data_IF_606799162094
#
_entry.id   IF_606799162094
#
_cell.length_a   1.000
_cell.length_b   1.000
_cell.length_c   1.000
_cell.angle_alpha   90.00
_cell.angle_beta   90.00
_cell.angle_gamma   90.00
#
_symmetry.space_group_name_H-M   'P 1'
#
loop_
_entity.id
_entity.type
_entity.pdbx_description
1 polymer ?
#
# COMPACT_ATOMS: atom_id res chain seq x y z
N UNK A 1 21.67 27.86 11.43
CA UNK A 1 22.56 26.92 10.41
C UNK A 1 21.61 26.53 9.40
N UNK A 2 20.28 25.90 10.05
CA UNK A 2 19.56 24.85 8.74
C UNK A 2 18.53 26.04 8.39
N UNK A 3 18.24 27.06 8.42
CA UNK A 3 17.15 28.01 7.94
C UNK A 3 16.40 27.52 6.73
N UNK A 4 17.43 27.43 5.58
CA UNK A 4 16.69 26.86 4.74
C UNK A 4 15.85 26.02 4.28
N UNK A 5 16.14 24.64 5.38
CA UNK A 5 15.32 23.44 5.59
C UNK A 5 14.33 24.06 6.41
N UNK A 6 13.84 24.63 7.70
CA UNK A 6 12.93 24.96 8.32
C UNK A 6 11.97 25.80 7.07
N UNK A 7 12.60 26.80 6.74
CA UNK A 7 11.56 27.16 5.47
C UNK A 7 10.81 26.49 4.55
N UNK A 8 11.76 25.33 3.83
CA UNK A 8 11.24 24.26 3.04
C UNK A 8 9.94 22.84 3.91
N UNK A 9 10.64 22.74 4.83
CA UNK A 9 9.67 22.00 5.82
C UNK A 9 8.40 22.47 6.50
N UNK A 10 8.31 24.27 6.91
CA UNK A 10 7.17 24.66 6.89
C UNK A 10 6.25 24.72 6.10
N UNK A 11 6.77 25.23 4.73
CA UNK A 11 6.14 25.12 4.03
C UNK A 11 5.55 24.37 3.31
N UNK A 12 6.22 23.10 3.25
CA UNK A 12 5.82 21.57 2.61
C UNK A 12 4.74 21.36 3.77
N UNK A 13 4.84 21.22 5.27
CA UNK A 13 3.46 21.28 6.25
C UNK A 13 2.44 21.81 6.00
N UNK A 14 2.31 23.24 5.34
CA UNK A 14 1.28 24.12 5.27
C UNK A 14 0.66 23.61 4.35
N UNK A 15 0.89 22.71 3.27
CA UNK A 15 0.51 22.44 1.79
C UNK A 15 0.14 20.84 2.41
N UNK A 16 0.73 20.40 3.04
CA UNK A 16 -0.04 19.02 3.70
C UNK A 16 -1.15 19.34 4.30
N UNK A 17 -1.07 20.20 5.09
CA UNK A 17 -2.03 20.62 6.10
C UNK A 17 -3.90 21.06 4.82
N UNK A 18 -3.17 21.78 3.88
CA UNK A 18 -4.64 21.98 2.98
C UNK A 18 -4.50 21.05 2.39
N UNK A 19 -3.75 20.02 1.81
CA UNK A 19 -4.50 18.77 1.28
C UNK A 19 -5.00 17.75 2.08
N UNK A 20 -5.14 17.44 2.78
CA UNK A 20 -5.60 16.72 4.17
C UNK A 20 -6.67 17.21 5.23
N UNK A 21 -7.02 18.47 5.55
CA UNK A 21 -8.05 18.75 5.82
C UNK A 21 -7.55 18.84 7.71
N UNK A 22 -6.46 18.45 7.63
CA UNK A 22 -6.07 18.47 9.24
C UNK A 22 -5.28 19.81 9.89
N UNK A 23 -5.05 20.51 11.21
CA UNK A 23 -4.75 21.85 11.46
C UNK A 23 -3.22 21.50 11.89
N UNK A 24 -2.71 20.37 12.33
CA UNK A 24 -0.93 20.28 13.05
C UNK A 24 -0.65 19.02 11.64
N UNK A 25 0.57 19.62 11.72
CA UNK A 25 1.65 18.21 10.69
C UNK A 25 3.02 18.32 11.59
N UNK A 26 3.57 16.44 11.58
CA UNK A 26 4.38 16.03 12.25
C UNK A 26 5.00 15.61 10.91
N UNK A 27 6.60 15.99 10.77
CA UNK A 27 7.93 15.70 10.07
C UNK A 27 8.58 14.47 10.73
N UNK A 28 8.35 14.31 11.70
CA UNK A 28 9.42 13.38 12.55
C UNK A 28 9.17 11.90 11.78
N UNK A 29 7.95 11.42 11.74
CA UNK A 29 8.00 9.80 11.64
C UNK A 29 8.65 9.20 10.00
N UNK A 30 8.98 8.48 10.01
CA UNK A 30 10.21 8.26 8.59
C UNK A 30 10.05 6.98 7.91
N UNK A 31 8.64 6.23 8.37
CA UNK A 31 8.03 5.41 7.48
C UNK A 31 6.71 5.67 7.72
N UNK A 32 5.16 4.92 7.19
CA UNK A 32 4.40 4.67 6.73
C UNK A 32 3.76 4.09 8.71
N UNK A 33 4.06 3.18 8.61
CA UNK A 33 4.05 2.30 10.05
C UNK A 33 4.55 3.52 11.04
N UNK A 34 5.86 3.89 10.94
CA UNK A 34 6.06 4.74 12.10
C UNK A 34 5.02 5.85 12.20
N UNK A 35 4.12 6.82 11.12
CA UNK A 35 2.96 7.58 10.91
C UNK A 35 1.86 7.01 11.90
N UNK A 36 1.63 5.27 11.96
CA UNK A 36 0.41 5.20 12.82
C UNK A 36 0.91 4.59 13.87
N UNK A 37 2.07 4.78 14.26
CA UNK A 37 2.65 4.40 15.80
C UNK A 37 2.55 5.84 16.25
N UNK A 38 3.20 6.70 15.90
CA UNK A 38 3.44 8.08 15.95
C UNK A 38 1.65 8.64 16.44
N UNK A 39 0.43 8.25 15.22
CA UNK A 39 -0.64 8.74 15.24
C UNK A 39 -1.63 7.97 16.29
N UNK A 40 -1.21 6.92 16.97
CA UNK A 40 -1.64 6.07 17.84
C UNK A 40 -1.41 6.70 18.97
N UNK A 41 0.39 6.82 19.38
CA UNK A 41 0.59 7.37 20.28
C UNK A 41 -0.27 8.25 20.82
N UNK A 42 -0.10 9.86 19.81
CA UNK A 42 -0.93 10.68 20.15
C UNK A 42 -2.29 10.75 20.51
N UNK A 43 -2.74 9.91 20.16
CA UNK A 43 -4.18 9.54 20.21
C UNK A 43 -4.34 8.80 21.90
N UNK A 44 -3.52 8.21 22.17
CA UNK A 44 -2.94 7.53 23.67
C UNK A 44 -2.36 8.21 25.22
N UNK A 45 -2.15 9.16 24.48
CA UNK A 45 -1.35 10.49 25.08
C UNK A 45 -2.94 11.55 25.53
N UNK A 46 -3.61 11.90 24.40
CA UNK A 46 -5.03 12.61 24.28
C UNK A 46 -5.59 12.27 25.37
N UNK A 47 -6.11 10.64 25.02
CA UNK A 47 -6.91 9.79 26.41
C UNK A 47 -6.18 9.81 27.65
N UNK A 48 -4.93 10.00 28.23
CA UNK A 48 -4.37 10.21 29.24
C UNK A 48 -4.50 11.64 29.73
N UNK A 49 -4.35 12.30 28.89
CA UNK A 49 -4.55 13.87 29.52
C UNK A 49 -5.94 14.12 29.94
N UNK A 50 -7.00 13.40 29.56
CA UNK A 50 -8.57 13.37 30.02
C UNK A 50 -9.09 12.60 31.08
N UNK A 51 -7.67 11.82 31.45
CA UNK A 51 -8.48 10.42 32.45
C UNK A 51 -8.50 9.31 32.00
N UNK A 52 -8.61 9.49 30.96
CA UNK A 52 -9.30 8.17 30.09
C UNK A 52 -7.48 7.15 29.33
N UNK A 53 -6.96 7.28 30.44
CA UNK A 53 -5.77 6.38 30.10
C UNK A 53 -6.42 4.48 30.02
N UNK A 54 -7.08 4.28 30.47
CA UNK A 54 -7.39 2.75 30.60
C UNK A 54 -8.18 2.22 29.30
N UNK A 55 -8.53 3.27 28.55
CA UNK A 55 -8.71 3.41 26.76
C UNK A 55 -7.62 2.90 25.91
N UNK A 56 -7.64 1.32 26.13
CA UNK A 56 -6.81 0.57 25.32
C UNK A 56 -7.01 -0.45 23.63
N UNK A 57 -8.41 -0.05 23.68
CA UNK A 57 -8.82 -1.17 22.82
C UNK A 57 -9.19 -0.60 21.30
N UNK A 58 -8.64 -1.04 19.83
CA UNK A 58 -8.80 -0.77 18.46
C UNK A 58 -9.67 -1.55 17.86
N UNK A 59 -10.64 -0.68 17.09
CA UNK A 59 -11.48 -1.23 15.95
C UNK A 59 -10.59 -1.50 14.85
N UNK A 60 -10.23 -2.62 13.94
CA UNK A 60 -9.25 -2.79 12.84
C UNK A 60 -10.42 -3.09 11.86
N UNK A 61 -10.65 -2.92 10.65
CA UNK A 61 -11.40 -3.59 9.88
C UNK A 61 -10.28 -4.90 8.88
N UNK A 62 -11.16 -5.71 9.19
CA UNK A 62 -10.39 -7.18 8.61
C UNK A 62 -9.59 -6.46 7.01
N UNK A 63 -10.07 -5.60 6.15
CA UNK A 63 -9.19 -5.96 5.01
C UNK A 63 -8.19 -4.72 5.54
N UNK A 64 -7.88 -4.10 6.74
CA UNK A 64 -6.63 -3.29 6.96
C UNK A 64 -5.62 -3.96 6.61
N UNK A 65 -4.12 -2.88 6.18
CA UNK A 65 -3.02 -3.20 6.13
C UNK A 65 -2.55 -3.80 7.24
N UNK A 66 -1.51 -4.94 6.90
CA UNK A 66 -0.83 -5.65 8.13
C UNK A 66 -0.52 -4.90 9.03
N UNK A 67 0.36 -3.86 8.74
CA UNK A 67 0.77 -2.69 9.55
C UNK A 67 0.45 -1.67 11.23
N UNK A 68 -0.75 -1.94 10.38
CA UNK A 68 -2.50 -1.94 11.53
C UNK A 68 -2.15 -1.77 12.63
N UNK A 69 -2.48 -3.61 12.70
CA UNK A 69 -2.74 -4.45 14.23
C UNK A 69 -1.16 -5.02 14.75
N UNK A 70 -0.10 -4.76 13.87
CA UNK A 70 1.10 -4.49 14.29
C UNK A 70 1.50 -3.34 15.10
N UNK A 71 1.28 -1.78 14.66
CA UNK A 71 1.52 -0.49 15.27
C UNK A 71 0.79 -0.56 16.42
N UNK A 72 -0.57 -0.86 16.46
CA UNK A 72 -1.52 -1.06 17.60
C UNK A 72 -1.39 -1.91 18.35
N UNK A 73 -0.07 -2.91 18.54
CA UNK A 73 0.57 -3.52 19.34
C UNK A 73 1.69 -3.09 20.03
N UNK A 74 2.02 -2.38 19.04
CA UNK A 74 3.79 -1.69 19.34
C UNK A 74 3.00 -0.71 20.84
N UNK A 75 2.03 -0.06 20.79
CA UNK A 75 1.56 1.35 21.76
C UNK A 75 1.00 0.05 22.85
N UNK A 76 0.79 -1.13 22.60
CA UNK A 76 -0.28 -2.06 23.39
C UNK A 76 -1.96 -1.85 23.90
N UNK A 77 -2.25 -1.61 22.52
CA UNK A 77 -3.55 -1.87 22.05
C UNK A 77 -3.95 -2.89 21.73
N UNK A 78 -5.35 -3.13 22.72
CA UNK A 78 -6.29 -4.19 21.98
C UNK A 78 -6.55 -3.95 20.41
N UNK A 79 -6.60 -5.30 19.54
CA UNK A 79 -6.64 -5.32 18.51
C UNK A 79 -8.45 -6.07 18.69
N UNK A 80 -9.63 -5.38 18.55
CA UNK A 80 -10.27 -6.33 17.72
C UNK A 80 -11.24 -6.08 16.51
N UNK A 81 -11.12 -6.89 15.71
CA UNK A 81 -11.28 -7.22 14.17
C UNK A 81 -12.72 -7.01 14.02
N UNK A 82 -13.43 -5.72 13.02
CA UNK A 82 -13.99 -5.44 12.38
C UNK A 82 -14.29 -6.23 11.03
N UNK A 83 -15.32 -6.68 11.23
CA UNK A 83 -16.35 -7.37 10.04
C UNK A 83 -16.30 -6.65 8.96
N UNK A 84 -16.03 -7.45 7.37
CA UNK A 84 -16.52 -6.68 6.02
C UNK A 84 -17.73 -7.42 5.34
N UNK A 85 -18.32 -6.68 5.11
CA UNK A 85 -19.83 -7.15 4.33
C UNK A 85 -19.47 -8.23 2.97
N UNK A 86 -20.42 -8.57 2.03
CA UNK A 86 -19.57 -9.49 0.65
C UNK A 86 -19.11 -8.53 -0.06
N UNK A 87 -19.79 -7.39 -0.43
CA UNK A 87 -18.88 -5.92 -1.30
C UNK A 87 -17.82 -5.72 -0.58
N UNK A 88 -16.98 -6.60 0.46
CA UNK A 88 -16.00 -5.72 1.16
C UNK A 88 -15.95 -4.04 1.95
N UNK A 89 -17.04 -3.84 1.93
CA UNK A 89 -16.73 -2.39 2.95
C UNK A 89 -17.07 -3.15 4.15
N UNK A 90 -16.76 -2.32 5.34
CA UNK A 90 -16.82 -2.37 6.84
C UNK A 90 -18.05 -2.69 6.63
N UNK A 91 -18.63 -3.54 7.88
CA UNK A 91 -19.71 -4.07 8.37
C UNK A 91 -20.31 -3.09 9.40
N UNK A 92 -21.25 -1.62 9.11
CA UNK A 92 -21.73 -1.15 10.30
C UNK A 92 -22.07 -1.23 11.89
N UNK A 93 -23.14 -2.64 11.20
CA UNK A 93 -23.57 -3.23 12.39
C UNK A 93 -22.75 -3.81 13.45
N UNK A 94 -21.20 -4.68 12.85
CA UNK A 94 -20.77 -5.15 13.33
C UNK A 94 -19.56 -3.78 14.22
N UNK A 95 -19.06 -3.38 13.67
CA UNK A 95 -18.76 -1.95 13.88
C UNK A 95 -19.17 -1.24 14.87
N UNK A 96 -20.50 -1.14 15.08
CA UNK A 96 -21.48 -0.48 16.16
C UNK A 96 -21.69 -1.45 17.14
N UNK A 97 -21.98 -2.00 17.05
CA UNK A 97 -21.57 -3.76 18.16
C UNK A 97 -20.53 -3.69 18.88
N UNK A 98 -19.63 -3.85 18.09
CA UNK A 98 -18.01 -4.19 19.03
C UNK A 98 -17.67 -2.78 19.59
N UNK A 99 -17.93 -1.14 18.83
CA UNK A 99 -17.90 0.08 19.65
C UNK A 99 -19.05 0.03 20.96
N UNK A 100 -20.14 -0.08 20.44
CA UNK A 100 -20.66 -0.56 22.31
C UNK A 100 -19.90 -1.59 23.07
N UNK A 101 -19.69 -2.67 22.57
CA UNK A 101 -19.45 -3.44 23.99
C UNK A 101 -18.25 -3.13 24.24
N UNK A 102 -17.11 -2.23 23.66
CA UNK A 102 -15.67 -1.74 24.08
C UNK A 102 -15.77 -0.72 24.71
N UNK A 103 -17.27 0.19 24.37
CA UNK A 103 -17.44 2.03 24.81
C UNK A 103 -16.31 2.26 25.98
N UNK A 104 -16.11 1.78 26.91
CA UNK A 104 -15.57 2.29 28.35
C UNK A 104 -13.86 1.93 27.94
N UNK A 105 -13.27 1.22 27.05
CA UNK A 105 -12.04 0.90 26.79
C UNK A 105 -11.82 1.34 25.33
N UNK A 106 -12.67 2.12 24.51
CA UNK A 106 -12.24 2.22 23.14
C UNK A 106 -11.57 3.62 22.90
N UNK A 107 -10.60 3.32 22.28
CA UNK A 107 -9.30 4.18 22.09
C UNK A 107 -9.31 4.73 20.86
N UNK A 108 -9.53 3.87 19.58
CA UNK A 108 -9.63 4.27 18.34
C UNK A 108 -10.52 3.39 17.25
N UNK A 109 -10.89 3.30 16.18
CA UNK A 109 -10.46 2.64 15.09
C UNK A 109 -8.99 3.15 14.40
N UNK A 110 -8.97 2.35 13.22
CA UNK A 110 -7.92 2.04 12.26
C UNK A 110 -8.73 2.10 10.73
N UNK A 111 -9.23 2.84 10.07
CA UNK A 111 -9.92 2.74 8.93
C UNK A 111 -8.59 2.83 7.67
N UNK A 112 -9.20 2.33 6.05
CA UNK A 112 -7.94 3.45 5.20
C UNK A 112 -9.07 3.49 3.91
N UNK A 113 -8.64 5.12 3.60
CA UNK A 113 -9.74 5.22 2.43
C UNK A 113 -8.84 5.89 1.55
N UNK A 114 -9.68 5.54 0.45
CA UNK A 114 -10.25 4.31 -0.43
C UNK A 114 -9.93 3.23 0.83
N UNK A 115 -10.68 2.24 1.01
CA UNK A 115 -10.46 0.91 1.41
C UNK A 115 -9.29 0.01 0.37
N UNK A 116 -8.43 -1.21 1.05
CA UNK A 116 -7.67 -1.58 0.63
C UNK A 116 -8.18 -2.63 -0.19
N UNK A 117 -9.51 -2.52 -0.82
CA UNK A 117 -10.10 -3.36 -2.13
C UNK A 117 -10.36 -2.07 -2.67
N UNK A 118 -10.15 -1.16 -3.05
CA UNK A 118 -9.70 -0.32 -4.36
C UNK A 118 -11.17 0.39 -4.29
N UNK A 119 -12.12 0.68 -3.52
CA UNK A 119 -13.64 1.28 -3.56
C UNK A 119 -13.58 2.35 -2.33
N UNK A 120 -14.46 3.20 -2.58
CA UNK A 120 -15.01 4.09 -2.33
C UNK A 120 -16.11 3.74 -1.19
N UNK A 121 -16.10 3.66 0.10
CA UNK A 121 -17.01 3.16 1.21
C UNK A 121 -18.10 4.89 1.49
N UNK A 122 -19.24 4.36 0.83
CA UNK A 122 -20.02 5.58 0.78
C UNK A 122 -20.15 6.06 2.45
N UNK A 123 -20.38 5.00 3.16
CA UNK A 123 -20.37 4.84 4.63
C UNK A 123 -19.69 5.27 5.96
N UNK A 124 -18.44 5.70 5.27
CA UNK A 124 -17.35 6.15 5.76
C UNK A 124 -17.13 7.43 6.88
N UNK A 125 -17.82 8.25 6.60
CA UNK A 125 -18.38 9.12 7.72
C UNK A 125 -18.87 8.75 8.62
N UNK A 126 -20.03 7.83 8.76
CA UNK A 126 -20.94 6.95 9.44
C UNK A 126 -19.49 6.43 10.75
N UNK A 127 -19.21 5.57 9.56
CA UNK A 127 -17.89 5.04 10.40
C UNK A 127 -17.11 5.93 11.06
N UNK A 128 -16.93 7.02 11.20
CA UNK A 128 -16.14 7.87 12.12
C UNK A 128 -17.03 8.36 13.22
N UNK A 129 -18.52 8.81 12.70
CA UNK A 129 -19.32 9.33 13.87
C UNK A 129 -19.72 8.27 15.00
N UNK A 130 -20.03 6.40 14.07
CA UNK A 130 -19.79 5.89 15.70
C UNK A 130 -18.34 5.36 16.54
N UNK A 131 -17.74 5.54 16.02
CA UNK A 131 -16.48 6.08 16.69
C UNK A 131 -16.00 6.71 17.71
N UNK A 132 -16.72 8.02 17.27
CA UNK A 132 -16.70 9.00 18.00
C UNK A 132 -18.00 9.12 19.29
N UNK A 133 -19.07 8.75 18.69
CA UNK A 133 -19.99 8.48 19.84
C UNK A 133 -19.60 7.63 21.13
N UNK A 134 -18.28 6.64 21.06
CA UNK A 134 -18.88 5.89 21.77
C UNK A 134 -17.02 6.59 22.54
N UNK A 135 -17.25 7.51 22.34
CA UNK A 135 -15.72 8.33 22.71
C UNK A 135 -14.15 7.75 22.08
N UNK A 136 -13.40 7.21 21.22
CA UNK A 136 -12.77 6.97 20.62
C UNK A 136 -11.95 8.00 19.63
N UNK A 137 -11.20 7.60 18.90
CA UNK A 137 -10.75 8.53 17.62
C UNK A 137 -11.03 7.93 16.35
N UNK A 138 -10.64 8.60 15.26
CA UNK A 138 -10.25 7.72 14.31
C UNK A 138 -9.09 8.08 13.69
N UNK A 139 -8.20 7.03 13.56
CA UNK A 139 -6.51 7.19 12.67
C UNK A 139 -7.32 6.53 11.56
N UNK A 140 -7.17 7.09 10.29
CA UNK A 140 -7.35 7.25 8.95
C UNK A 140 -5.74 6.79 8.09
N UNK A 141 -5.52 5.44 7.93
CA UNK A 141 -4.18 5.07 7.06
C UNK A 141 -4.38 5.88 5.98
N UNK A 142 -3.46 6.61 5.33
CA UNK A 142 -3.53 7.51 4.40
C UNK A 142 -2.90 7.42 2.90
N UNK A 143 -1.90 5.82 3.54
CA UNK A 143 -1.62 4.76 1.94
C UNK A 143 -1.92 5.27 0.62
N UNK A 144 -3.45 5.47 1.00
CA UNK A 144 -4.33 5.20 -0.67
C UNK A 144 -4.46 6.85 -0.67
N UNK A 145 -4.26 7.85 -0.22
CA UNK A 145 -4.00 9.31 -0.57
C UNK A 145 -4.34 9.55 -2.28
N UNK A 146 -3.46 8.76 -3.33
CA UNK A 146 -3.58 9.05 -4.06
C UNK A 146 -5.11 8.89 -5.29
N UNK A 147 -6.05 8.51 -4.40
CA UNK A 147 -7.41 8.84 -4.71
C UNK A 147 -7.50 9.64 -4.23
N UNK A 148 -7.47 11.06 -2.88
CA UNK A 148 -7.80 11.68 -2.49
C UNK A 148 -7.41 13.04 -2.87
N UNK A 149 -6.21 13.12 -3.02
CA UNK A 149 -5.99 14.47 -3.13
C UNK A 149 -6.04 15.93 -4.33
N UNK A 150 -7.11 16.57 -3.90
CA UNK A 150 -7.64 17.47 -4.71
C UNK A 150 -9.07 17.46 -4.72
N UNK A 151 -9.99 16.19 -4.43
CA UNK A 151 -11.22 15.71 -4.66
C UNK A 151 -11.40 15.47 -3.16
N UNK A 152 -10.75 15.22 -2.00
CA UNK A 152 -11.90 14.88 -0.53
C UNK A 152 -10.44 15.29 0.24
N UNK A 153 -10.36 15.74 1.63
CA UNK A 153 -9.72 15.14 2.38
C UNK A 153 -9.89 14.01 3.51
N UNK A 154 -9.33 13.74 4.57
CA UNK A 154 -9.08 13.04 5.71
C UNK A 154 -10.25 13.54 6.76
N UNK A 155 -10.41 15.29 6.77
CA UNK A 155 -10.28 15.76 8.06
C UNK A 155 -11.67 16.39 7.16
N UNK A 156 -11.83 16.50 5.96
CA UNK A 156 -13.44 16.64 6.23
C UNK A 156 -14.30 15.46 5.94
N UNK A 157 -13.44 13.64 6.35
CA UNK A 157 -14.45 12.61 6.40
C UNK A 157 -14.80 12.52 7.95
N UNK A 158 -14.12 12.91 8.57
CA UNK A 158 -14.24 12.84 10.25
C UNK A 158 -12.69 12.01 10.69
N UNK A 159 -11.80 11.99 9.90
CA UNK A 159 -10.48 11.76 10.74
C UNK A 159 -9.89 12.45 11.47
N UNK A 160 -9.40 12.41 13.01
CA UNK A 160 -8.54 12.76 13.19
C UNK A 160 -6.76 12.78 13.18
N UNK A 161 -6.63 11.67 12.74
CA UNK A 161 -5.24 11.75 12.54
C UNK A 161 -4.98 10.89 11.63
N UNK A 162 -3.91 11.00 10.40
CA UNK A 162 -3.31 10.27 9.07
C UNK A 162 -2.07 9.99 9.30
N UNK A 163 -1.46 8.88 8.93
CA UNK A 163 -0.27 9.23 8.34
C UNK A 163 -0.40 9.57 6.82
N UNK A 164 0.90 9.98 6.16
CA UNK A 164 0.63 9.87 4.33
C UNK A 164 2.13 8.95 4.24
N UNK A 165 2.15 8.47 2.95
CA UNK A 165 3.05 7.60 2.41
C UNK A 165 3.85 8.42 1.69
N UNK A 166 4.80 9.54 1.78
CA UNK A 166 5.58 10.60 0.59
C UNK A 166 6.28 9.70 -0.47
N UNK A 167 6.30 8.34 0.06
CA UNK A 167 6.92 7.49 -1.02
C UNK A 167 6.09 6.75 -2.00
N UNK A 168 4.70 7.18 -1.55
CA UNK A 168 3.83 6.29 -2.42
C UNK A 168 2.94 7.52 -3.39
N UNK A 169 2.62 8.64 -2.72
CA UNK A 169 1.74 9.80 -3.40
C UNK A 169 2.45 11.11 -3.77
N UNK A 170 3.31 11.31 -2.95
CA UNK A 170 4.27 12.29 -2.96
C UNK A 170 5.60 12.15 -3.42
N UNK A 171 6.11 11.63 -4.22
CA UNK A 171 6.97 10.99 -5.20
C UNK A 171 8.12 10.48 -4.52
N UNK A 172 8.43 10.33 -3.37
CA UNK A 172 9.86 9.98 -2.65
C UNK A 172 9.59 8.41 -3.38
N UNK A 173 11.05 7.79 -4.27
CA UNK A 173 11.44 7.04 -4.96
C UNK A 173 11.14 5.87 -3.79
N UNK A 174 10.70 4.31 -4.23
CA UNK A 174 10.61 2.96 -3.37
C UNK A 174 12.02 2.73 -2.88
N UNK A 175 12.87 3.27 -3.88
CA UNK A 175 14.43 2.23 -3.76
C UNK A 175 14.47 0.83 -3.45
N UNK A 176 13.91 0.24 -4.11
CA UNK A 176 13.80 -1.01 -3.33
C UNK A 176 13.13 -1.96 -2.16
N UNK A 177 12.95 -0.62 -1.53
CA UNK A 177 12.26 -1.10 0.08
C UNK A 177 12.50 0.16 0.94
N UNK A 178 13.05 1.20 0.24
CA UNK A 178 12.98 2.62 1.29
C UNK A 178 14.02 3.01 0.39
N UNK A 179 14.27 4.33 0.60
CA UNK A 179 13.87 5.03 2.08
C UNK A 179 12.47 5.61 2.14
N UNK A 180 11.73 5.71 2.97
CA UNK A 180 10.20 6.60 3.17
C UNK A 180 10.17 7.61 4.12
N UNK A 181 9.17 8.32 4.43
CA UNK A 181 8.75 9.15 4.74
C UNK A 181 6.99 9.20 5.65
N UNK A 182 6.83 9.16 6.37
CA UNK A 182 5.66 8.83 6.95
C UNK A 182 4.75 10.44 7.93
N UNK A 183 4.98 11.64 7.74
CA UNK A 183 4.39 12.61 8.54
C UNK A 183 3.40 12.07 8.61
N UNK A 184 2.78 12.84 10.02
CA UNK A 184 1.14 12.83 10.39
C UNK A 184 0.61 13.84 10.40
N UNK A 185 -0.37 13.89 10.21
CA UNK A 185 -1.53 15.02 10.37
C UNK A 185 -2.16 14.95 11.13
N UNK A 186 -2.53 15.98 11.91
CA UNK A 186 -3.77 15.93 12.75
C UNK A 186 -4.65 16.89 13.26
N UNK A 187 -6.14 16.46 13.67
CA UNK A 187 -6.53 17.87 14.14
C UNK A 187 -6.49 18.64 15.43
N UNK A 188 -6.71 19.78 15.28
CA UNK A 188 -6.38 20.48 16.64
C UNK A 188 -6.01 20.12 17.85
N UNK A 189 -7.15 19.32 18.52
CA UNK A 189 -6.94 18.55 19.54
C UNK A 189 -6.06 17.94 20.24
N UNK A 190 -5.31 16.92 19.16
CA UNK A 190 -4.26 15.96 18.89
C UNK A 190 -2.73 17.04 18.90
N UNK A 191 -2.78 17.93 18.42
CA UNK A 191 -1.67 18.23 18.14
C UNK A 191 -0.65 18.48 19.37
N UNK A 192 -0.82 19.00 20.18
CA UNK A 192 -0.29 19.13 21.70
C UNK A 192 0.61 17.42 21.97
N UNK A 193 -0.18 16.45 21.48
CA UNK A 193 0.63 15.21 21.62
C UNK A 193 1.70 14.53 20.71
N UNK A 194 1.37 15.68 19.77
CA UNK A 194 2.44 14.75 18.52
C UNK A 194 4.04 14.42 19.29
N UNK A 195 4.84 14.27 18.68
CA UNK A 195 6.72 13.93 18.61
C UNK A 195 7.22 15.28 19.13
N UNK A 196 8.20 15.38 19.85
CA UNK A 196 9.24 16.06 19.78
C UNK A 196 10.39 15.64 19.78
N UNK A 197 11.45 15.63 20.27
CA UNK A 197 12.65 15.58 20.52
C UNK A 197 13.85 16.08 21.24
N UNK A 198 14.89 15.26 21.88
CA UNK A 198 15.33 16.17 22.88
C UNK A 198 16.24 16.66 22.98
N UNK A 199 16.85 16.75 21.29
CA UNK A 199 18.06 17.64 21.07
C UNK A 199 17.82 19.10 20.42
N UNK A 200 16.18 19.05 20.11
CA UNK A 200 15.91 20.06 18.98
C UNK A 200 14.70 20.29 19.48
N UNK A 201 13.88 21.23 19.80
CA UNK A 201 12.42 21.73 19.67
C UNK A 201 11.97 21.82 18.76
N UNK A 202 10.68 20.90 18.31
CA UNK A 202 10.36 20.59 17.38
C UNK A 202 9.05 21.85 17.43
N UNK A 203 8.94 22.49 16.39
CA UNK A 203 7.50 23.08 16.16
C UNK A 203 6.28 22.65 14.94
N UNK A 204 5.05 21.96 15.18
CA UNK A 204 4.71 21.66 14.14
C UNK A 204 4.22 22.62 13.03
N UNK A 205 4.32 22.02 11.98
CA UNK A 205 3.57 23.11 10.85
C UNK A 205 2.00 23.50 11.38
N UNK A 206 1.72 24.75 10.68
CA UNK A 206 0.44 25.13 10.66
C UNK A 206 -0.02 26.08 12.20
N UNK A 207 0.53 25.40 13.24
CA UNK A 207 0.23 25.88 14.45
C UNK A 207 0.91 27.07 14.88
N UNK A 208 2.53 26.92 14.57
CA UNK A 208 3.26 28.04 14.92
C UNK A 208 3.67 27.93 16.22
N UNK A 209 2.95 26.42 16.95
CA UNK A 209 2.88 26.81 18.80
C UNK A 209 3.80 25.36 18.61
N UNK A 210 4.55 25.49 20.08
CA UNK A 210 5.82 24.63 20.43
C UNK A 210 4.89 23.24 20.60
N UNK A 211 5.44 22.20 19.57
CA UNK A 211 4.88 20.97 20.36
C UNK A 211 5.42 20.21 21.09
N UNK A 212 4.56 19.69 22.59
CA UNK A 212 5.10 18.68 23.54
C UNK A 212 5.44 19.72 24.19
N UNK A 213 5.78 20.77 24.18
CA UNK A 213 6.67 21.39 25.74
C UNK A 213 6.00 21.69 26.87
N UNK A 214 4.77 21.06 26.59
CA UNK A 214 4.12 21.05 28.23
C UNK A 214 3.87 19.64 28.62
N UNK A 215 3.99 18.73 27.63
CA UNK A 215 4.58 17.33 28.50
C UNK A 215 5.78 16.48 28.10
N UNK A 216 6.37 15.86 29.10
CA UNK A 216 7.84 15.29 29.06
C UNK A 216 7.51 13.57 28.39
N UNK A 217 6.30 13.23 28.74
CA UNK A 217 5.96 12.10 27.52
C UNK A 217 6.13 12.26 26.32
N UNK A 218 6.15 13.31 25.60
CA UNK A 218 6.21 13.98 24.76
C UNK A 218 7.84 13.86 23.36
N UNK A 219 7.94 12.28 23.91
CA UNK A 219 9.57 11.86 22.64
C UNK A 219 9.34 11.69 21.92
N UNK A 220 10.81 11.44 21.06
CA UNK A 220 10.82 11.55 20.30
C UNK A 220 10.32 9.57 19.15
N UNK A 221 9.73 9.95 18.06
CA UNK A 221 9.02 8.55 17.23
C UNK A 221 10.53 7.94 16.36
N UNK A 222 11.52 8.99 15.85
CA UNK A 222 12.71 8.81 15.44
C UNK A 222 14.44 9.47 15.77
N UNK A 223 14.94 8.87 14.91
CA UNK A 223 16.57 9.51 15.78
C UNK A 223 16.91 11.04 15.78
N UNK A 224 16.06 11.49 14.70
CA UNK A 224 16.17 12.78 13.95
C UNK A 224 14.80 13.83 13.93
N UNK A 225 14.85 14.76 14.52
CA UNK A 225 13.91 15.64 14.70
C UNK A 225 12.97 15.89 13.95
N UNK A 226 13.14 15.65 12.34
CA UNK A 226 12.47 15.29 10.80
C UNK A 226 12.47 13.92 9.98
N UNK A 227 13.29 13.42 11.06
CA UNK A 227 13.05 12.29 9.94
C UNK A 227 14.26 12.07 9.07
N UNK A 228 14.21 11.53 8.04
CA UNK A 228 14.90 11.83 6.43
C UNK A 228 15.10 13.08 6.10
N UNK A 229 15.15 14.18 6.68
CA UNK A 229 14.63 15.35 6.02
C UNK A 229 15.29 15.73 4.47
N UNK A 230 16.39 14.70 3.94
CA UNK A 230 17.07 15.37 3.20
C UNK A 230 16.42 14.93 1.79
N UNK A 231 15.16 14.10 1.79
CA UNK A 231 14.68 13.68 1.01
C UNK A 231 13.05 14.40 0.64
N UNK A 232 13.01 15.12 1.81
CA UNK A 232 11.53 15.95 1.80
C UNK A 232 11.31 16.86 1.06
N UNK A 233 12.44 17.28 0.29
CA UNK A 233 12.41 18.73 -1.24
C UNK A 233 11.72 17.67 -2.28
N UNK A 234 12.06 16.21 -2.28
CA UNK A 234 11.48 15.78 -3.46
C UNK A 234 9.82 15.33 -3.92
N UNK A 235 8.87 15.81 -2.15
CA UNK A 235 7.76 15.91 -2.36
C UNK A 235 7.09 17.43 -2.36
N UNK A 236 8.14 18.12 -1.68
CA UNK A 236 8.25 20.04 -1.62
C UNK A 236 7.87 20.05 -3.40
N UNK A 237 9.12 19.60 -3.99
CA UNK A 237 8.93 20.21 -5.57
C UNK A 237 7.89 19.19 -6.27
N UNK A 238 7.56 18.03 -5.99
CA UNK A 238 6.07 17.60 -7.01
C UNK A 238 5.01 18.68 -6.61
N UNK A 239 4.77 18.82 -5.41
CA UNK A 239 3.40 19.75 -4.68
C UNK A 239 3.54 21.32 -5.51
N UNK A 240 5.09 21.94 -5.17
CA UNK A 240 5.32 22.87 -6.02
C UNK A 240 5.10 23.19 -7.68
N UNK A 241 5.63 22.10 -8.07
CA UNK A 241 5.20 22.19 -9.47
C UNK A 241 4.15 21.64 -10.25
N UNK A 242 3.02 20.84 -9.27
CA UNK A 242 2.06 20.59 -9.88
C UNK A 242 0.82 21.40 -9.72
N UNK A 243 0.93 22.34 -8.83
CA UNK A 243 0.16 23.03 -7.81
C UNK A 243 -1.13 22.74 -7.59
N UNK A 244 -2.23 23.44 -7.39
CA UNK A 244 -3.37 22.27 -6.70
C UNK A 244 -4.22 21.73 -8.23
N UNK A 245 -4.57 22.28 -9.20
CA UNK A 245 -5.00 21.96 -10.66
C UNK A 245 -4.04 20.68 -10.68
N UNK A 246 -2.82 20.63 -11.15
CA UNK A 246 -1.92 19.44 -11.64
C UNK A 246 -2.20 18.22 -10.00
N UNK A 247 -2.07 18.71 -8.94
CA UNK A 247 -2.46 17.78 -8.05
C UNK A 247 -3.93 17.02 -8.15
N UNK A 248 -5.13 17.59 -8.82
CA UNK A 248 -6.53 17.19 -8.26
C UNK A 248 -6.17 16.06 -9.85
N UNK A 249 -5.66 16.73 -11.16
CA UNK A 249 -5.72 16.10 -12.00
C UNK A 249 -4.75 14.94 -12.00
N UNK A 250 -3.91 14.70 -10.79
CA UNK A 250 -3.24 13.44 -10.84
C UNK A 250 -3.79 12.23 -10.12
N UNK A 251 -4.84 12.86 -9.26
CA UNK A 251 -5.97 11.78 -8.80
C UNK A 251 -6.90 11.76 -9.65
N UNK A 252 -7.38 12.31 -10.83
CA UNK A 252 -8.44 12.21 -11.64
C UNK A 252 -8.31 11.36 -12.66
N UNK A 253 -6.79 11.24 -13.20
CA UNK A 253 -6.01 10.14 -14.24
C UNK A 253 -5.48 9.03 -13.62
N UNK A 254 -5.39 9.03 -12.08
CA UNK A 254 -5.12 7.71 -11.26
C UNK A 254 -6.31 6.75 -11.72
N UNK A 255 -7.60 7.65 -10.86
CA UNK A 255 -8.52 7.26 -11.06
C UNK A 255 -9.43 5.92 -12.25
N UNK A 256 -9.22 6.90 -13.29
CA UNK A 256 -8.99 6.63 -14.61
C UNK A 256 -8.67 5.46 -14.95
N UNK A 257 -7.27 5.37 -15.30
CA UNK A 257 -6.60 4.66 -15.35
C UNK A 257 -6.86 3.34 -14.97
N UNK A 258 -6.49 3.20 -13.14
CA UNK A 258 -7.39 1.82 -12.73
C UNK A 258 -8.85 1.56 -13.49
N UNK A 259 -9.88 2.30 -13.55
CA UNK A 259 -11.16 2.05 -14.24
C UNK A 259 -11.21 1.29 -15.44
N UNK A 260 -9.84 1.86 -16.22
CA UNK A 260 -9.72 1.50 -17.70
C UNK A 260 -9.36 -0.23 -17.54
N UNK A 261 -8.19 -0.02 -16.61
CA UNK A 261 -7.41 -1.31 -16.96
C UNK A 261 -8.61 -2.15 -15.81
N UNK A 262 -9.65 -1.82 -15.38
CA UNK A 262 -10.54 -3.20 -14.52
C UNK A 262 -11.71 -3.26 -16.05
N UNK A 263 -12.00 -2.17 -16.39
CA UNK A 263 -13.09 -2.11 -17.46
C UNK A 263 -12.70 -3.29 -18.86
N UNK A 264 -11.23 -3.27 -19.00
CA UNK A 264 -10.62 -4.18 -19.75
C UNK A 264 -10.43 -5.44 -19.45
N UNK A 265 -10.38 -5.47 -18.52
CA UNK A 265 -10.25 -7.24 -17.61
C UNK A 265 -11.23 -7.58 -16.94
N UNK A 266 -12.26 -6.74 -16.98
CA UNK A 266 -13.39 -7.36 -16.15
C UNK A 266 -14.38 -8.63 -16.99
N UNK A 267 -14.49 -8.97 -18.48
CA UNK A 267 -14.70 -9.77 -19.26
C UNK A 267 -13.95 -11.22 -19.19
N UNK A 268 -12.55 -11.35 -18.62
CA UNK A 268 -11.41 -12.04 -18.99
C UNK A 268 -11.39 -12.37 -17.59
N UNK A 269 -11.52 -11.24 -15.96
CA UNK A 269 -11.22 -12.06 -14.95
C UNK A 269 -12.31 -11.23 -13.69
N UNK A 270 -12.59 -11.71 -13.05
CA UNK A 270 -13.82 -11.50 -12.22
C UNK A 270 -12.96 -9.51 -11.69
N UNK A 271 -13.87 -8.64 -11.43
CA UNK A 271 -13.35 -7.24 -10.85
C UNK A 271 -14.22 -8.01 -9.31
N UNK A 272 -13.24 -8.54 -7.81
CA UNK A 272 -13.65 -9.01 -6.90
C UNK A 272 -14.47 -7.73 -6.38
N UNK A 273 -14.20 -6.25 -6.31
CA UNK A 273 -14.80 -5.17 -5.20
C UNK A 273 -15.32 -4.01 -6.09
N UNK A 274 -16.31 -3.60 -6.10
CA UNK A 274 -16.62 -2.50 -6.87
C UNK A 274 -17.50 -1.44 -6.02
N UNK A 275 -17.24 -0.44 -6.35
CA UNK A 275 -17.95 0.60 -5.80
C UNK A 275 -19.38 0.95 -6.27
N UNK A 276 -19.87 2.35 -6.09
CA UNK A 276 -20.98 3.12 -6.38
C UNK A 276 -20.71 2.89 -8.10
N UNK A 277 -21.89 2.96 -8.72
CA UNK A 277 -22.05 2.54 -10.16
C UNK A 277 -20.75 2.03 -10.88
N UNK A 278 -20.62 0.78 -10.79
CA UNK A 278 -19.49 -0.17 -10.99
C UNK A 278 -18.27 0.12 -11.39
N UNK A 279 -17.47 1.24 -10.59
CA UNK A 279 -16.28 1.67 -10.43
C UNK A 279 -15.33 1.38 -9.16
N UNK A 280 -14.20 1.38 -9.74
CA UNK A 280 -13.07 1.59 -8.12
C UNK A 280 -12.30 2.43 -8.04
N UNK A 281 -11.55 3.17 -6.94
CA UNK A 281 -10.92 4.04 -7.04
C UNK A 281 -9.79 4.03 -7.99
N UNK A 282 -8.02 4.27 -7.12
CA UNK A 282 -7.06 4.27 -7.93
C UNK A 282 -6.38 2.61 -8.35
N UNK A 283 -7.05 1.93 -7.59
CA UNK A 283 -6.75 0.57 -7.84
C UNK A 283 -7.45 -0.88 -7.65
N UNK A 284 -7.97 -1.85 -8.44
CA UNK A 284 -8.77 -3.05 -8.65
C UNK A 284 -8.01 -4.49 -8.12
N UNK A 285 -8.77 -5.43 -7.97
CA UNK A 285 -8.46 -6.46 -7.72
C UNK A 285 -9.07 -7.45 -8.52
N UNK A 286 -8.25 -8.23 -8.91
CA UNK A 286 -8.61 -9.73 -10.15
C UNK A 286 -8.99 -10.95 -8.93
N UNK A 287 -9.56 -11.43 -9.57
CA UNK A 287 -10.33 -12.92 -8.36
C UNK A 287 -10.07 -14.11 -9.60
N UNK A 288 -8.32 -14.62 -9.24
CA UNK A 288 -8.27 -15.92 -9.65
C UNK A 288 -8.61 -16.93 -8.96
N UNK A 289 -9.22 -16.85 -7.45
CA UNK A 289 -9.56 -18.13 -7.03
C UNK A 289 -10.56 -19.45 -7.89
N UNK A 290 -11.07 -19.00 -8.53
CA UNK A 290 -12.15 -19.35 -9.58
C UNK A 290 -11.59 -20.27 -10.79
N UNK A 291 -10.40 -19.21 -10.88
CA UNK A 291 -9.72 -20.14 -12.14
C UNK A 291 -8.79 -21.16 -11.93
N UNK A 292 -8.55 -20.72 -10.24
CA UNK A 292 -7.39 -21.25 -9.59
C UNK A 292 -8.29 -22.92 -9.62
N UNK A 293 -9.21 -22.62 -8.85
CA UNK A 293 -10.34 -23.66 -8.81
C UNK A 293 -10.80 -25.16 -9.99
N UNK A 294 -10.56 -24.11 -11.06
CA UNK A 294 -11.35 -24.74 -12.65
C UNK A 294 -9.85 -25.11 -13.34
N UNK A 295 -8.81 -24.70 -12.78
CA UNK A 295 -7.41 -25.02 -14.21
C UNK A 295 -6.03 -25.81 -13.38
N UNK A 296 -6.07 -25.33 -12.07
CA UNK A 296 -4.83 -25.15 -11.04
C UNK A 296 -4.00 -24.68 -11.29
N UNK A 297 -4.12 -23.55 -12.38
CA UNK A 297 -3.28 -22.54 -12.20
C UNK A 297 -3.55 -21.05 -11.19
N UNK A 298 -2.47 -21.29 -10.48
CA UNK A 298 -2.19 -20.36 -9.29
C UNK A 298 -2.01 -19.06 -9.73
N UNK A 299 -2.28 -17.73 -8.43
CA UNK A 299 -1.77 -16.37 -8.77
C UNK A 299 -0.37 -16.04 -8.64
N UNK A 300 0.50 -17.04 -8.33
CA UNK A 300 2.02 -17.40 -8.39
C UNK A 300 2.08 -17.55 -9.86
N UNK A 301 2.07 -18.34 -10.58
CA UNK A 301 1.94 -18.60 -11.99
C UNK A 301 1.82 -17.44 -12.77
N UNK A 302 0.51 -17.01 -12.62
CA UNK A 302 0.49 -15.59 -13.27
C UNK A 302 1.41 -14.73 -13.08
N UNK A 303 1.99 -14.67 -11.96
CA UNK A 303 2.81 -13.64 -11.62
C UNK A 303 4.02 -13.64 -11.94
N UNK A 304 4.74 -15.05 -12.00
CA UNK A 304 5.75 -15.07 -12.73
C UNK A 304 6.02 -15.26 -14.68
N UNK A 305 4.64 -15.46 -14.82
CA UNK A 305 4.59 -15.02 -16.26
C UNK A 305 4.47 -14.04 -17.01
N UNK A 306 3.78 -13.09 -15.97
CA UNK A 306 3.74 -11.66 -16.20
C UNK A 306 5.66 -11.20 -16.24
N UNK A 307 6.63 -12.16 -15.98
CA UNK A 307 7.60 -11.69 -16.01
C UNK A 307 8.64 -11.65 -17.52
N UNK A 308 7.72 -12.67 -17.70
CA UNK A 308 8.08 -12.86 -19.30
C UNK A 308 7.32 -12.44 -20.75
N UNK A 309 6.15 -11.28 -20.49
CA UNK A 309 5.50 -10.37 -20.98
C UNK A 309 6.69 -9.06 -20.41
N UNK A 310 7.38 -9.34 -19.67
CA UNK A 310 8.24 -7.86 -19.35
C UNK A 310 7.46 -6.80 -18.40
N UNK A 311 7.13 -7.74 -17.64
CA UNK A 311 6.11 -7.18 -16.29
C UNK A 311 6.59 -7.53 -15.24
N UNK A 312 6.83 -6.31 -14.04
CA UNK A 312 6.75 -7.15 -12.33
C UNK A 312 5.51 -6.96 -12.30
N UNK A 313 4.87 -8.06 -11.31
CA UNK A 313 3.50 -8.73 -10.94
C UNK A 313 2.73 -7.40 -10.10
N UNK A 314 1.68 -7.18 -10.31
CA UNK A 314 0.59 -6.42 -8.99
C UNK A 314 0.81 -6.66 -8.09
N UNK A 315 0.68 -6.57 -6.95
CA UNK A 315 0.61 -6.93 -5.45
C UNK A 315 -0.32 -8.00 -5.54
N UNK A 316 -0.03 -9.26 -4.58
CA UNK A 316 0.05 -10.51 -4.70
C UNK A 316 -0.46 -11.03 -3.81
N UNK A 317 -1.92 -11.55 -3.17
CA UNK A 317 -2.52 -12.74 -2.50
C UNK A 317 -2.47 -11.11 -0.89
N UNK A 318 -2.66 -10.32 -1.07
CA UNK A 318 -3.31 -9.16 -0.57
C UNK A 318 -4.20 -8.11 -1.27
N UNK A 319 -5.43 -7.69 -0.15
CA UNK A 319 -6.15 -8.17 0.75
C UNK A 319 -6.48 -9.24 0.87
N UNK A 320 -6.54 -10.01 -0.50
CA UNK A 320 -7.17 -11.30 -0.05
C UNK A 320 -6.74 -12.58 -1.08
N UNK A 321 -6.10 -13.68 -0.27
CA UNK A 321 -5.77 -14.36 -1.05
C UNK A 321 -5.84 -14.69 -1.93
N UNK A 322 -5.33 -15.57 -2.81
CA UNK A 322 -5.18 -16.14 -4.24
C UNK A 322 -5.46 -14.56 -5.30
N UNK A 323 -5.36 -13.67 -5.21
CA UNK A 323 -5.94 -12.57 -5.96
C UNK A 323 -4.84 -11.57 -6.41
N UNK A 324 -5.03 -10.79 -7.06
CA UNK A 324 -4.04 -9.80 -7.50
C UNK A 324 -4.62 -8.39 -7.28
N UNK A 325 -3.93 -7.73 -7.36
CA UNK A 325 -4.39 -5.94 -6.86
C UNK A 325 -3.57 -4.95 -7.73
N UNK A 326 -4.29 -4.20 -8.52
CA UNK A 326 -3.66 -3.91 -9.71
C UNK A 326 -3.93 -1.97 -9.21
N UNK A 327 -3.15 -1.08 -9.16
CA UNK A 327 -2.80 0.00 -9.47
C UNK A 327 -2.05 0.36 -10.47
N UNK A 328 -2.33 1.32 -11.52
CA UNK A 328 -1.46 1.52 -12.60
C UNK A 328 -0.96 3.21 -12.29
N UNK A 329 -1.54 3.88 -11.41
CA UNK A 329 -1.07 5.59 -11.13
C UNK A 329 -1.42 5.79 -12.32
N UNK A 330 -1.41 7.60 -12.38
CA UNK A 330 -1.61 8.60 -13.30
C UNK A 330 -0.79 8.60 -14.07
N UNK A 331 0.81 7.89 -13.46
CA UNK A 331 2.18 8.36 -14.58
C UNK A 331 2.42 7.31 -15.70
N UNK A 332 1.38 6.31 -15.91
CA UNK A 332 1.70 5.44 -16.98
C UNK A 332 0.59 5.76 -18.07
N UNK A 333 1.44 5.89 -19.13
CA UNK A 333 0.55 6.00 -20.39
C UNK A 333 -0.28 5.24 -20.87
N UNK A 334 -1.14 5.35 -21.62
CA UNK A 334 -2.20 4.51 -22.38
C UNK A 334 -1.52 3.31 -22.87
N UNK A 335 -0.36 3.28 -23.45
CA UNK A 335 0.22 2.62 -24.27
C UNK A 335 0.78 1.34 -23.56
N UNK A 336 1.11 1.70 -22.05
CA UNK A 336 1.80 0.98 -21.54
C UNK A 336 0.41 0.42 -20.34
N UNK A 337 -0.72 0.50 -20.26
CA UNK A 337 -1.87 0.13 -19.76
C UNK A 337 -2.85 -1.04 -20.88
N UNK A 338 -2.46 -0.38 -21.88
CA UNK A 338 -2.58 -1.44 -22.94
C UNK A 338 -2.00 -2.96 -22.90
N UNK A 339 -0.89 -2.82 -23.00
CA UNK A 339 0.73 -3.59 -23.03
C UNK A 339 0.60 -4.57 -21.76
N UNK A 340 -0.22 -4.27 -20.28
CA UNK A 340 -0.18 -4.92 -19.30
C UNK A 340 -1.69 -5.81 -19.93
N UNK A 341 -2.44 -4.96 -20.44
CA UNK A 341 -3.94 -5.93 -20.75
C UNK A 341 -3.69 -6.77 -21.45
N UNK A 342 -2.90 -6.44 -22.08
CA UNK A 342 -2.81 -7.21 -23.39
C UNK A 342 -1.98 -8.52 -22.58
N UNK A 343 -0.50 -8.51 -21.89
CA UNK A 343 -0.10 -9.34 -21.52
C UNK A 343 -1.64 -10.40 -20.40
N UNK A 344 -2.34 -9.83 -19.85
CA UNK A 344 -3.00 -10.47 -18.73
C UNK A 344 -3.82 -10.70 -19.56
N UNK A 345 -4.77 -10.14 -20.38
CA UNK A 345 -5.36 -11.08 -21.51
C UNK A 345 -4.54 -12.17 -22.33
N UNK A 346 -3.30 -12.26 -22.62
CA UNK A 346 -2.79 -13.33 -23.14
C UNK A 346 -2.62 -14.29 -22.16
N UNK A 347 -2.20 -14.47 -20.83
CA UNK A 347 -1.95 -14.67 -20.05
C UNK A 347 -3.56 -15.96 -19.28
N UNK A 348 -4.75 -14.85 -19.31
CA UNK A 348 -6.14 -15.71 -19.67
C UNK A 348 -6.08 -16.70 -20.67
N UNK A 349 -6.05 -16.41 -21.82
CA UNK A 349 -5.54 -17.13 -22.78
C UNK A 349 -4.83 -19.01 -22.37
N UNK A 350 -3.70 -18.67 -22.10
CA UNK A 350 -2.87 -19.84 -21.48
C UNK A 350 -3.87 -20.09 -20.36
N UNK A 351 -4.43 -19.97 -19.99
CA UNK A 351 -5.28 -20.44 -18.37
C UNK A 351 -5.94 -21.10 -19.15
N UNK A 352 -7.02 -20.69 -20.17
CA UNK A 352 -7.87 -21.69 -20.47
C UNK A 352 -7.44 -22.65 -21.69
N UNK A 353 -6.06 -23.10 -21.97
CA UNK A 353 -5.50 -23.94 -22.52
C UNK A 353 -5.26 -25.22 -21.31
N UNK A 354 -4.49 -24.81 -20.36
CA UNK A 354 -4.64 -25.44 -19.34
C UNK A 354 -5.87 -26.33 -19.03
N UNK A 355 -6.94 -25.26 -18.84
CA UNK A 355 -8.20 -25.81 -18.37
C UNK A 355 -9.02 -26.35 -19.09
N UNK A 356 -9.01 -26.53 -20.35
CA UNK A 356 -9.35 -27.43 -21.69
C UNK A 356 -8.64 -28.82 -21.75
N UNK A 357 -7.67 -29.03 -21.15
CA UNK A 357 -6.56 -30.11 -21.14
C UNK A 357 -5.80 -30.09 -22.26
N UNK A 358 -5.60 -28.90 -23.58
CA UNK A 358 -4.58 -28.53 -24.86
C UNK A 358 -3.35 -28.81 -24.17
N UNK A 359 -2.67 -27.76 -22.64
CA UNK A 359 -1.56 -27.45 -22.38
C UNK A 359 -1.86 -28.91 -21.04
N UNK A 360 -0.57 -29.65 -20.78
CA UNK A 360 -0.28 -30.67 -19.86
C UNK A 360 -0.06 -29.44 -18.49
N UNK A 361 -0.89 -29.78 -17.48
CA UNK A 361 -0.87 -29.11 -16.16
C UNK A 361 0.57 -28.81 -15.41
N UNK A 362 1.19 -29.63 -15.95
CA UNK A 362 3.05 -29.27 -15.38
C UNK A 362 3.99 -28.96 -16.26
N UNK A 363 3.46 -29.70 -17.71
CA UNK A 363 4.28 -28.97 -18.78
C UNK A 363 3.88 -27.71 -19.61
N UNK A 364 3.23 -26.25 -19.22
CA UNK A 364 3.02 -25.14 -19.96
C UNK A 364 3.99 -23.98 -19.41
N UNK A 365 4.19 -23.06 -20.04
CA UNK A 365 4.38 -21.68 -19.33
C UNK A 365 4.19 -20.87 -18.55
N UNK A 366 3.15 -21.10 -17.93
CA UNK A 366 2.35 -21.11 -16.79
C UNK A 366 3.18 -21.34 -15.23
N UNK A 367 3.38 -22.51 -15.01
CA UNK A 367 4.37 -23.64 -14.73
C UNK A 367 5.74 -23.54 -14.24
N UNK A 368 5.84 -23.32 -15.62
CA UNK A 368 7.78 -23.02 -15.86
C UNK A 368 7.86 -21.60 -16.01
N UNK A 369 6.86 -20.59 -15.93
CA UNK A 369 7.68 -19.36 -15.79
C UNK A 369 8.03 -19.57 -14.40
N UNK A 370 9.12 -18.33 -14.30
CA UNK A 370 9.87 -17.36 -15.59
C UNK A 370 11.24 -18.36 -16.31
N UNK A 371 11.13 -17.82 -17.88
CA UNK A 371 11.82 -18.24 -18.46
C UNK A 371 13.56 -17.50 -18.63
N UNK A 372 14.49 -18.12 -18.50
CA UNK A 372 15.92 -17.23 -18.15
C UNK A 372 16.04 -17.31 -20.16
N UNK A 373 17.60 -16.47 -19.85
CA UNK A 373 18.20 -16.41 -21.03
C UNK A 373 18.67 -17.86 -20.92
N UNK A 374 19.25 -18.69 -20.05
CA UNK A 374 20.17 -20.14 -20.04
C UNK A 374 18.88 -20.72 -20.21
N UNK A 375 17.52 -20.51 -20.17
CA UNK A 375 16.40 -22.04 -20.89
C UNK A 375 16.22 -21.59 -21.57
N UNK A 376 16.45 -20.55 -22.56
CA UNK A 376 15.72 -20.36 -23.94
C UNK A 376 17.48 -20.97 -24.60
N UNK A 377 18.98 -20.60 -23.70
CA UNK A 377 20.08 -20.90 -24.75
C UNK A 377 20.45 -22.48 -25.03
N UNK A 378 19.59 -23.17 -23.78
CA UNK A 378 19.75 -24.69 -23.83
C UNK A 378 19.13 -25.82 -25.31
N UNK A 379 20.01 -25.99 -25.95
CA UNK A 379 20.06 -26.96 -27.40
C UNK A 379 19.04 -28.08 -26.68
N UNK A 380 18.68 -28.62 -25.11
CA UNK A 380 18.04 -29.90 -25.17
C UNK A 380 16.49 -29.37 -24.26
N UNK A 381 15.55 -28.48 -25.48
CA UNK A 381 14.31 -27.65 -25.36
C UNK A 381 13.74 -28.68 -24.66
N UNK A 382 13.15 -29.82 -23.72
CA UNK A 382 12.42 -30.96 -23.56
C UNK A 382 11.15 -29.99 -22.97
N UNK A 383 10.35 -29.04 -23.88
CA UNK A 383 9.33 -28.62 -23.23
C UNK A 383 8.00 -28.86 -24.09
N UNK A 384 6.89 -29.09 -23.99
CA UNK A 384 5.83 -29.42 -24.92
C UNK A 384 5.27 -27.66 -25.70
N UNK A 385 5.93 -26.36 -25.23
CA UNK A 385 5.64 -25.51 -25.98
C UNK A 385 7.25 -24.93 -26.54
N UNK A 386 7.27 -23.89 -27.39
CA UNK A 386 8.06 -23.00 -28.41
C UNK A 386 9.18 -22.81 -27.19
N UNK A 387 10.06 -22.22 -27.56
CA UNK A 387 11.07 -21.03 -27.05
C UNK A 387 10.56 -19.93 -27.17
N UNK A 388 9.89 -19.67 -28.27
CA UNK A 388 9.28 -18.31 -28.62
C UNK A 388 7.81 -17.51 -28.15
N UNK A 389 7.30 -18.71 -27.68
CA UNK A 389 6.14 -18.56 -26.55
C UNK A 389 6.40 -18.38 -25.30
N UNK A 390 7.77 -19.12 -24.71
CA UNK A 390 8.03 -18.83 -23.67
C UNK A 390 8.52 -17.14 -23.53
N UNK A 391 10.20 -16.63 -24.32
CA UNK A 391 10.17 -15.47 -24.50
C UNK A 391 9.63 -14.26 -24.84
N UNK A 392 8.93 -14.53 -25.29
CA UNK A 392 8.17 -13.69 -26.68
C UNK A 392 6.94 -13.69 -26.71
N UNK A 393 5.51 -13.74 -25.66
CA UNK A 393 4.71 -14.13 -26.09
C UNK A 393 3.32 -13.09 -26.77
N UNK A 394 3.91 -12.10 -26.90
CA UNK A 394 3.27 -10.95 -27.69
C UNK A 394 4.62 -10.00 -28.41
N UNK A 395 3.97 -9.60 -29.66
CA UNK A 395 5.18 -8.66 -30.30
C UNK A 395 5.83 -7.66 -29.79
N UNK A 396 5.38 -7.27 -28.56
CA UNK A 396 5.53 -5.60 -28.09
C UNK A 396 6.81 -6.16 -27.10
N UNK A 397 6.86 -7.71 -26.72
CA UNK A 397 8.10 -7.97 -26.15
C UNK A 397 9.87 -7.84 -26.73
N UNK A 398 9.46 -8.14 -27.94
CA UNK A 398 10.47 -8.11 -28.64
C UNK A 398 11.50 -7.21 -29.22
N UNK A 399 10.57 -6.04 -28.62
CA UNK A 399 10.90 -4.39 -28.93
C UNK A 399 12.21 -3.96 -28.16
N UNK A 400 11.53 -4.94 -26.75
CA UNK A 400 12.77 -4.54 -25.72
C UNK A 400 13.08 -5.27 -24.60
N UNK A 401 13.23 -6.63 -24.85
CA UNK A 401 13.10 -7.89 -23.87
C UNK A 401 14.15 -7.66 -22.34
N UNK A 402 13.54 -7.56 -21.41
CA UNK A 402 14.53 -8.01 -20.08
C UNK A 402 14.06 -9.45 -19.67
N UNK A 403 14.96 -10.10 -19.60
CA UNK A 403 15.04 -11.15 -19.16
C UNK A 403 15.34 -11.15 -17.25
N UNK A 404 14.36 -12.32 -16.96
CA UNK A 404 14.42 -12.97 -15.97
C UNK A 404 16.04 -13.32 -15.30
N UNK A 405 16.95 -13.63 -14.24
CA UNK A 405 18.12 -13.88 -14.03
C UNK A 405 17.98 -14.80 -13.98
N UNK A 406 17.21 -15.51 -13.03
CA UNK A 406 16.79 -16.74 -12.09
C UNK A 406 15.53 -16.82 -12.69
N UNK A 407 15.41 -18.94 -12.46
CA UNK A 407 14.44 -19.24 -12.66
C UNK A 407 13.17 -19.12 -11.25
N UNK A 408 12.36 -19.69 -11.00
CA UNK A 408 11.16 -19.98 -9.84
C UNK A 408 11.98 -20.09 -8.90
N UNK A 409 11.76 -19.10 -7.62
CA UNK A 409 12.41 -19.44 -6.57
C UNK A 409 11.63 -20.27 -5.85
N UNK A 410 12.57 -21.20 -4.94
CA UNK A 410 12.28 -22.39 -4.03
C UNK A 410 11.81 -21.65 -2.58
N UNK A 411 10.80 -21.26 -2.55
CA UNK A 411 10.41 -20.52 -1.35
C UNK A 411 10.61 -21.15 -0.19
N UNK A 412 9.87 -22.79 -0.02
CA UNK A 412 10.14 -23.45 1.13
C UNK A 412 11.40 -23.72 1.54
N UNK A 413 12.35 -24.27 0.39
CA UNK A 413 14.07 -24.59 0.44
C UNK A 413 14.68 -23.53 1.19
N UNK A 414 14.90 -22.02 0.87
CA UNK A 414 15.51 -21.25 1.84
C UNK A 414 14.89 -20.77 3.15
N UNK A 415 13.67 -21.11 3.70
CA UNK A 415 13.19 -21.30 4.90
C UNK A 415 13.98 -22.16 5.82
N UNK A 416 14.37 -24.04 5.17
CA UNK A 416 14.56 -24.72 5.67
C UNK A 416 16.15 -24.48 5.89
N UNK A 417 17.12 -23.90 4.88
CA UNK A 417 18.39 -24.06 4.92
C UNK A 417 18.54 -22.39 4.86
N UNK A 418 18.25 -22.31 6.23
CA UNK A 418 18.81 -20.46 5.98
C UNK A 418 20.21 -19.97 6.04
N UNK A 419 20.73 -19.48 4.84
CA UNK A 419 22.00 -18.83 5.26
C UNK A 419 21.55 -17.28 4.40
N UNK A 420 21.95 -16.60 5.53
CA UNK A 420 22.02 -15.24 5.36
C UNK A 420 23.08 -14.39 5.23
N UNK A 421 24.18 -14.71 4.67
CA UNK A 421 25.20 -14.28 4.49
C UNK A 421 26.05 -14.93 2.84
N UNK A 422 27.17 -14.24 2.59
CA UNK A 422 27.96 -15.06 1.12
C UNK A 422 27.72 -15.96 1.46
N UNK A 423 28.09 -17.08 0.46
CA UNK A 423 28.40 -18.66 1.04
C UNK A 423 29.74 -18.54 0.96
N UNK A 424 30.07 -19.50 1.58
CA UNK A 424 31.97 -19.69 1.53
C UNK A 424 32.19 -19.82 0.07
N UNK A 425 33.17 -19.14 -0.51
CA UNK A 425 34.01 -19.18 -1.72
C UNK A 425 34.47 -20.11 -2.31
N UNK A 426 34.61 -21.51 -0.96
CA UNK A 426 34.89 -23.14 -1.75
C UNK A 426 33.40 -23.35 -2.35
N UNK A 427 32.37 -22.69 -1.87
CA UNK A 427 30.64 -23.50 -2.59
C UNK A 427 30.67 -22.59 -4.03
N UNK A 428 31.33 -21.89 -4.40
CA UNK A 428 31.69 -21.14 -5.87
C UNK A 428 33.07 -22.29 -6.98
N UNK A 429 33.53 -22.67 -5.86
CA UNK A 429 34.90 -23.18 -6.47
C UNK A 429 34.17 -24.48 -7.50
N UNK A 430 33.16 -25.37 -7.50
CA UNK A 430 32.84 -26.22 -8.15
C UNK A 430 31.57 -25.68 -9.23
N UNK A 431 31.84 -25.93 -10.57
CA UNK A 431 32.02 -26.94 -11.58
C UNK A 431 32.70 -26.24 -12.82
N UNK A 432 34.22 -26.96 -12.75
CA UNK A 432 34.63 -26.60 -14.11
C UNK A 432 35.32 -28.69 -14.14
N UNK A 433 34.82 -29.69 -13.55
CA UNK A 433 35.16 -30.64 -13.87
C UNK A 433 34.84 -31.36 -15.27
N UNK A 434 35.67 -31.85 -15.94
CA UNK A 434 35.77 -32.22 -17.55
C UNK A 434 34.65 -32.64 -18.39
#
# INVERSE_FOLDING_TARGET
QAGGYKTMIDELSDWLIDITGYDAMSMQPNSGAQGEYAGLLAIKRYHASRGDDHRDVVLIPQSAHGTNPASAQMVSYKVVVVNCDEAGNVDLVDLRSKAEEVADNLACAMITYPSTHGVYEETVKEICDIVHEFGGQVYMDGANMNAQVGITSPGLIGSDVSHLNLHKTFCIPHGGGGPGMGPIGVKAHLAPFLPNHSQVEVVAGGTGEQLGASDARNGAVSAAPWGSASILPISYMYIKMMGSEGLKRATEVAILNANYVAQQLEAHYPILYKGMNGRVAHECIIDLRPLKEASGVTEMDVAKRLNDYGFHAPTMSFPVAGTLMIEPTESEAKVELDRFIEAMIGIRHEIAKVQSGEWDAIDNPLHNAPHTLADICDANWERSYTRELAAYPVAAVARNKFWPSVNRIDDVYGDRNLVCSCPDLDSYREILEE
#
